data_IF_307232878418
#
_entry.id   IF_307232878418
#
_cell.length_a   1.000
_cell.length_b   1.000
_cell.length_c   1.000
_cell.angle_alpha   90.00
_cell.angle_beta   90.00
_cell.angle_gamma   90.00
#
_symmetry.space_group_name_H-M   'P 1'
#
loop_
_entity.id
_entity.type
_entity.pdbx_description
1 polymer ?
#
# COMPACT_ATOMS: atom_id res chain seq x y z
N UNK A 1 1.82 31.79 -33.22
CA UNK A 1 1.10 31.47 -31.79
C UNK A 1 1.44 32.78 -31.32
N UNK A 2 0.07 33.32 -30.47
CA UNK A 2 0.34 34.46 -30.13
C UNK A 2 0.33 34.05 -28.33
N UNK A 3 1.23 34.92 -27.47
CA UNK A 3 1.31 34.36 -26.03
C UNK A 3 0.37 35.87 -25.56
N UNK A 4 -0.18 35.58 -24.70
CA UNK A 4 -0.27 37.06 -23.75
C UNK A 4 0.49 37.46 -23.39
N UNK A 5 0.71 39.02 -22.53
CA UNK A 5 1.54 39.67 -21.54
C UNK A 5 2.34 39.10 -20.81
N UNK A 6 2.03 37.53 -20.09
CA UNK A 6 2.39 37.17 -19.11
C UNK A 6 3.26 35.81 -19.48
N UNK A 7 3.39 35.53 -21.08
CA UNK A 7 4.27 34.90 -21.89
C UNK A 7 3.63 33.48 -21.90
N UNK A 8 2.20 33.16 -21.27
CA UNK A 8 1.12 31.94 -21.49
C UNK A 8 0.81 31.68 -22.76
N UNK A 9 0.60 30.41 -23.38
CA UNK A 9 0.45 30.65 -24.73
C UNK A 9 -0.99 30.72 -24.62
N UNK A 10 -1.94 31.28 -25.48
CA UNK A 10 -3.45 31.98 -25.36
C UNK A 10 -3.78 30.41 -26.58
N UNK A 11 -4.37 29.58 -25.86
CA UNK A 11 -5.44 28.75 -26.81
C UNK A 11 -6.03 28.85 -27.20
N UNK A 12 -6.74 29.16 -28.36
CA UNK A 12 -7.65 29.70 -28.92
C UNK A 12 -9.20 28.64 -28.64
N UNK A 13 -10.14 28.75 -28.44
CA UNK A 13 -11.23 28.64 -28.15
C UNK A 13 -12.10 27.85 -29.20
N UNK A 14 -10.67 26.90 -30.48
CA UNK A 14 -11.71 26.07 -30.77
C UNK A 14 -12.35 25.03 -30.07
N UNK A 15 -14.36 25.14 -30.33
CA UNK A 15 -14.94 23.96 -29.71
C UNK A 15 -14.24 23.03 -30.13
N UNK A 16 -13.44 21.98 -28.73
CA UNK A 16 -12.67 20.55 -28.91
C UNK A 16 -14.09 20.10 -28.44
N UNK A 17 -14.88 19.61 -29.55
CA UNK A 17 -15.74 18.07 -29.51
C UNK A 17 -14.60 17.23 -28.74
N UNK A 18 -14.70 16.67 -27.36
CA UNK A 18 -13.96 15.81 -26.82
C UNK A 18 -14.88 14.69 -27.60
N UNK A 19 -14.73 13.83 -28.16
CA UNK A 19 -14.75 12.81 -28.56
C UNK A 19 -13.50 11.77 -27.31
N UNK A 20 -14.56 11.49 -26.70
CA UNK A 20 -13.90 10.21 -25.15
C UNK A 20 -14.23 9.04 -26.38
N UNK A 21 -12.58 8.98 -27.37
CA UNK A 21 -12.63 7.55 -27.85
C UNK A 21 -11.96 6.46 -27.36
N UNK A 22 -12.87 6.14 -25.69
CA UNK A 22 -12.45 4.90 -24.90
C UNK A 22 -13.09 3.90 -25.56
N UNK A 23 -14.08 4.10 -26.47
CA UNK A 23 -14.45 2.10 -27.04
C UNK A 23 -13.71 1.86 -28.13
N UNK A 24 -13.51 0.12 -27.51
CA UNK A 24 -13.03 -0.56 -28.28
C UNK A 24 -13.88 -0.79 -29.39
N UNK A 25 -13.53 -0.11 -30.77
CA UNK A 25 -14.86 -0.80 -31.88
C UNK A 25 -14.65 -1.95 -32.24
N UNK A 26 -15.27 -2.73 -31.91
CA UNK A 26 -15.11 -3.69 -32.33
C UNK A 26 -15.93 -4.01 -33.80
N UNK A 27 -15.13 -4.04 -34.94
CA UNK A 27 -15.98 -3.90 -36.65
C UNK A 27 -17.65 -4.64 -36.38
N UNK A 28 -18.41 -3.86 -36.67
CA UNK A 28 -19.78 -4.32 -37.19
C UNK A 28 -19.61 -3.46 -38.01
N UNK A 29 -19.99 -3.85 -39.41
CA UNK A 29 -20.39 -2.98 -40.58
C UNK A 29 -21.34 -2.15 -40.06
N UNK A 30 -21.17 -1.07 -40.40
CA UNK A 30 -22.26 -0.57 -40.06
C UNK A 30 -23.59 -0.39 -41.39
N UNK A 31 -24.71 -0.54 -40.21
CA UNK A 31 -26.15 -1.14 -40.47
C UNK A 31 -26.98 -0.01 -40.53
N UNK A 32 -27.05 0.92 -41.72
CA UNK A 32 -28.42 1.19 -42.25
C UNK A 32 -29.29 0.93 -41.48
N UNK A 33 -30.04 1.82 -40.66
CA UNK A 33 -31.39 1.90 -40.00
C UNK A 33 -32.71 1.03 -41.09
N UNK A 34 -33.06 0.06 -41.20
CA UNK A 34 -34.21 -0.04 -41.90
C UNK A 34 -35.29 0.55 -42.40
N UNK A 35 -35.60 1.35 -41.20
CA UNK A 35 -36.78 2.38 -41.05
C UNK A 35 -36.65 4.02 -40.49
N UNK A 36 -37.50 4.87 -40.45
CA UNK A 36 -37.80 6.18 -39.85
C UNK A 36 -37.77 6.27 -38.44
N UNK A 37 -38.56 4.89 -38.16
CA UNK A 37 -39.17 4.96 -36.53
C UNK A 37 -37.91 3.65 -36.15
N UNK A 38 -36.73 2.74 -36.77
CA UNK A 38 -35.87 2.45 -35.94
C UNK A 38 -34.82 3.73 -35.81
N UNK A 39 -34.90 4.64 -36.66
CA UNK A 39 -33.67 5.72 -36.41
C UNK A 39 -34.27 6.61 -35.45
N UNK A 40 -35.96 6.72 -34.89
CA UNK A 40 -36.32 7.75 -33.67
C UNK A 40 -35.84 6.57 -32.34
N UNK A 41 -36.32 5.61 -32.55
CA UNK A 41 -35.95 4.52 -31.66
C UNK A 41 -34.57 4.94 -31.52
N UNK A 42 -33.26 4.75 -32.33
CA UNK A 42 -31.83 4.80 -31.79
C UNK A 42 -31.64 6.69 -31.26
N UNK A 43 -31.84 7.12 -31.47
CA UNK A 43 -32.01 8.45 -31.21
C UNK A 43 -32.73 8.94 -30.10
N UNK A 44 -33.67 8.40 -29.83
CA UNK A 44 -34.28 8.25 -28.41
C UNK A 44 -33.52 7.39 -27.09
N UNK A 45 -33.01 5.80 -27.90
CA UNK A 45 -31.90 5.39 -26.75
C UNK A 45 -30.78 6.13 -26.36
N UNK A 46 -30.15 6.78 -27.51
CA UNK A 46 -28.84 7.58 -27.02
C UNK A 46 -28.97 9.12 -26.25
N UNK A 47 -29.94 9.25 -26.74
CA UNK A 47 -30.43 11.04 -25.80
C UNK A 47 -31.01 10.33 -24.34
N UNK A 48 -31.83 9.18 -23.91
CA UNK A 48 -32.05 8.47 -22.52
C UNK A 48 -30.59 7.92 -21.87
N UNK A 49 -29.74 7.65 -22.39
CA UNK A 49 -28.27 7.02 -22.33
C UNK A 49 -27.15 8.69 -21.85
N UNK A 50 -27.18 9.31 -22.84
CA UNK A 50 -27.08 10.75 -22.35
C UNK A 50 -27.27 11.33 -21.15
N UNK A 51 -28.55 11.37 -21.17
CA UNK A 51 -29.37 12.17 -19.65
C UNK A 51 -28.90 11.24 -18.34
N UNK A 52 -28.55 10.01 -19.04
CA UNK A 52 -28.69 8.99 -17.47
C UNK A 52 -27.17 9.58 -16.98
N UNK A 53 -26.03 9.73 -18.29
CA UNK A 53 -24.88 9.65 -17.98
C UNK A 53 -24.35 11.23 -17.06
N UNK A 54 -25.04 12.10 -17.61
CA UNK A 54 -25.24 13.65 -17.21
C UNK A 54 -25.85 13.91 -15.80
N UNK A 55 -26.76 12.70 -14.97
CA UNK A 55 -27.16 12.57 -13.97
C UNK A 55 -26.14 12.23 -12.71
N UNK A 56 -25.58 11.01 -13.31
CA UNK A 56 -25.07 9.97 -12.46
C UNK A 56 -23.72 11.25 -12.70
N UNK A 57 -22.83 11.48 -13.50
CA UNK A 57 -21.68 12.76 -13.28
C UNK A 57 -21.76 13.53 -12.21
N UNK A 58 -22.89 14.54 -11.91
CA UNK A 58 -23.81 15.00 -11.60
C UNK A 58 -24.01 14.87 -9.65
N UNK A 59 -24.57 13.38 -9.65
CA UNK A 59 -24.25 12.99 -8.42
C UNK A 59 -22.64 12.60 -8.50
N UNK A 60 -22.13 12.03 -8.99
CA UNK A 60 -20.75 11.68 -8.73
C UNK A 60 -19.79 12.61 -7.81
N UNK A 61 -20.07 14.09 -8.61
CA UNK A 61 -19.56 15.58 -8.35
C UNK A 61 -19.68 16.10 -7.16
N UNK A 62 -21.44 15.30 -6.05
CA UNK A 62 -21.69 15.92 -5.15
C UNK A 62 -21.80 14.47 -4.17
N UNK A 63 -20.66 13.82 -4.48
CA UNK A 63 -20.69 11.68 -3.79
C UNK A 63 -19.95 12.39 -2.70
N UNK A 64 -19.20 13.47 -2.43
CA UNK A 64 -18.52 13.81 -0.85
C UNK A 64 -18.86 14.56 -0.26
N UNK A 65 -20.23 14.99 -0.73
CA UNK A 65 -20.69 16.38 -0.08
C UNK A 65 -21.47 16.26 1.51
N UNK A 66 -21.60 15.23 1.37
CA UNK A 66 -22.48 15.20 3.15
C UNK A 66 -21.41 14.48 3.90
N UNK A 67 -19.93 13.94 3.51
CA UNK A 67 -18.38 13.87 4.26
C UNK A 67 -17.97 14.84 4.41
N UNK A 68 -18.06 16.00 3.11
CA UNK A 68 -17.28 17.51 3.69
C UNK A 68 -17.95 18.31 4.28
N UNK A 69 -19.79 17.61 4.63
CA UNK A 69 -20.36 18.73 5.42
C UNK A 69 -20.14 17.97 7.03
N UNK A 70 -20.03 16.60 6.99
CA UNK A 70 -19.75 16.27 8.24
C UNK A 70 -18.43 16.42 8.83
N UNK A 71 -17.67 16.43 8.10
CA UNK A 71 -15.96 17.02 8.75
C UNK A 71 -16.01 18.63 9.01
N UNK A 72 -17.00 19.46 8.49
CA UNK A 72 -17.22 20.74 8.45
C UNK A 72 -17.87 20.93 10.14
N UNK A 73 -18.51 20.03 10.40
CA UNK A 73 -18.99 19.86 11.49
C UNK A 73 -18.47 19.56 12.47
N UNK A 74 -17.34 18.48 12.34
CA UNK A 74 -16.47 18.50 13.61
C UNK A 74 -15.48 19.57 13.94
N UNK A 75 -15.53 19.93 12.70
CA UNK A 75 -14.10 21.29 12.55
C UNK A 75 -14.62 22.45 13.32
N UNK A 76 -15.91 22.81 13.17
CA UNK A 76 -16.37 23.92 14.01
C UNK A 76 -16.60 23.43 15.20
N UNK A 77 -17.64 22.36 15.58
CA UNK A 77 -17.30 21.80 16.91
C UNK A 77 -15.96 21.55 17.58
N UNK A 78 -14.52 21.84 17.31
CA UNK A 78 -13.41 21.46 17.98
C UNK A 78 -13.07 23.30 17.73
N UNK A 79 -13.78 24.52 16.77
CA UNK A 79 -12.73 25.47 17.01
C UNK A 79 -14.07 26.54 17.58
N UNK A 80 -15.21 25.78 17.91
CA UNK A 80 -16.04 26.87 18.96
C UNK A 80 -15.21 26.90 20.08
N UNK A 81 -15.18 27.95 20.37
CA UNK A 81 -14.34 28.89 21.72
C UNK A 81 -15.64 27.99 22.64
N UNK A 82 -15.15 27.04 23.44
CA UNK A 82 -15.48 26.33 24.67
C UNK A 82 -16.33 27.53 25.54
N UNK A 83 -17.32 27.34 26.02
CA UNK A 83 -18.19 28.00 26.88
C UNK A 83 -17.10 29.41 27.74
N UNK A 84 -17.34 30.10 27.68
CA UNK A 84 -16.52 31.41 28.51
C UNK A 84 -17.12 31.30 29.66
N UNK A 85 -16.53 31.42 30.54
CA UNK A 85 -17.03 31.91 31.87
C UNK A 85 -17.48 33.47 32.15
N UNK A 86 -18.13 34.10 32.79
CA UNK A 86 -18.72 35.12 32.83
C UNK A 86 -17.57 36.73 32.33
N UNK A 87 -15.97 36.07 32.68
CA UNK A 87 -14.78 36.78 32.44
C UNK A 87 -13.88 36.78 31.46
N UNK A 88 -14.86 35.78 30.12
CA UNK A 88 -14.97 35.53 29.24
C UNK A 88 -13.06 34.83 28.66
N UNK A 89 -12.76 34.01 29.86
CA UNK A 89 -11.73 33.13 29.62
C UNK A 89 -12.02 31.50 29.49
N UNK A 90 -10.77 31.01 28.97
CA UNK A 90 -11.33 29.82 28.60
C UNK A 90 -11.75 29.17 29.39
N UNK A 91 -13.02 28.51 30.22
CA UNK A 91 -12.80 27.48 31.38
C UNK A 91 -11.97 26.34 31.14
N UNK A 92 -11.34 26.26 32.62
CA UNK A 92 -10.42 25.51 32.58
C UNK A 92 -10.88 23.88 32.41
N UNK A 93 -10.25 22.74 31.35
CA UNK A 93 -10.41 21.44 31.44
C UNK A 93 -11.05 20.92 32.71
N UNK A 94 -11.92 20.28 33.05
CA UNK A 94 -12.12 19.74 34.25
C UNK A 94 -11.29 18.59 34.24
N UNK A 95 -10.94 18.66 35.80
CA UNK A 95 -9.92 17.88 36.05
C UNK A 95 -10.02 16.43 35.84
N UNK A 96 -11.12 15.93 35.63
CA UNK A 96 -11.66 14.73 35.02
C UNK A 96 -11.36 14.21 33.32
N UNK A 97 -11.92 15.29 32.69
CA UNK A 97 -11.18 15.82 31.32
C UNK A 97 -9.71 15.68 31.13
N UNK A 98 -8.99 15.78 31.77
CA UNK A 98 -7.45 15.79 31.75
C UNK A 98 -7.13 14.30 32.14
N UNK A 99 -7.62 14.10 33.50
CA UNK A 99 -7.02 12.36 33.61
C UNK A 99 -7.46 11.45 32.92
N UNK A 100 -8.76 11.77 32.35
CA UNK A 100 -9.02 11.21 31.05
C UNK A 100 -8.03 10.71 29.89
N UNK A 101 -8.05 11.83 29.67
CA UNK A 101 -6.85 12.24 27.93
C UNK A 101 -5.72 11.49 28.22
N UNK A 102 -5.21 11.68 29.58
CA UNK A 102 -4.08 11.17 30.43
C UNK A 102 -4.06 9.20 30.53
N UNK A 103 -5.05 8.80 30.85
CA UNK A 103 -4.98 7.35 30.53
C UNK A 103 -5.33 7.11 29.22
N UNK A 104 -5.96 7.55 28.37
CA UNK A 104 -6.55 7.54 27.05
C UNK A 104 -4.60 7.41 26.19
N UNK A 105 -4.14 8.16 27.15
CA UNK A 105 -2.77 8.66 26.06
C UNK A 105 -1.52 7.25 27.14
N UNK A 106 -1.99 6.75 28.26
CA UNK A 106 -1.24 5.82 28.55
C UNK A 106 -1.90 4.15 27.95
N UNK A 107 -2.66 4.27 27.46
CA UNK A 107 -3.68 3.13 27.17
C UNK A 107 -3.08 3.05 25.78
N UNK A 108 -2.93 4.07 24.79
CA UNK A 108 -1.99 4.10 23.72
C UNK A 108 -1.05 3.40 23.84
N UNK A 109 0.38 4.24 24.91
CA UNK A 109 1.80 3.67 24.99
C UNK A 109 1.39 2.31 24.96
N UNK A 110 0.65 1.64 26.00
CA UNK A 110 0.35 0.24 26.12
C UNK A 110 0.27 -0.63 24.94
N UNK A 111 -0.87 -0.22 24.31
CA UNK A 111 -1.01 -1.00 23.13
C UNK A 111 0.06 -0.90 22.51
N UNK A 112 0.67 -0.04 21.89
CA UNK A 112 2.17 0.04 20.78
C UNK A 112 3.10 -0.96 21.71
N UNK A 113 3.20 -0.77 23.12
CA UNK A 113 4.49 -2.19 23.54
C UNK A 113 3.92 -3.04 23.41
N UNK A 114 2.78 -3.50 23.96
CA UNK A 114 2.38 -4.74 23.62
C UNK A 114 2.03 -5.08 21.72
N UNK A 115 1.89 -4.59 20.63
CA UNK A 115 2.50 -4.68 19.31
C UNK A 115 3.80 -5.02 19.07
N UNK A 116 4.65 -4.26 19.82
CA UNK A 116 6.44 -4.18 19.73
C UNK A 116 6.38 -6.15 19.78
N UNK A 117 6.01 -6.34 21.20
CA UNK A 117 6.33 -7.36 21.81
C UNK A 117 5.70 -8.84 21.27
N UNK A 118 4.22 -8.12 20.40
CA UNK A 118 3.73 -9.33 19.54
C UNK A 118 4.60 -9.43 18.20
N UNK A 119 5.29 -8.68 17.71
CA UNK A 119 6.42 -8.73 16.75
C UNK A 119 7.38 -9.67 17.48
N UNK A 120 7.98 -9.15 18.29
CA UNK A 120 9.41 -9.84 18.81
C UNK A 120 8.93 -11.59 19.57
N UNK A 121 7.71 -11.67 19.73
CA UNK A 121 7.35 -13.03 19.90
C UNK A 121 6.80 -13.63 18.74
N UNK A 122 6.30 -13.02 17.65
CA UNK A 122 6.08 -13.75 16.41
C UNK A 122 7.46 -14.40 15.84
N UNK A 123 8.17 -13.23 16.05
CA UNK A 123 9.68 -13.64 15.43
C UNK A 123 10.05 -14.66 15.76
N UNK A 124 10.47 -15.01 16.60
CA UNK A 124 10.65 -15.94 17.89
C UNK A 124 9.29 -17.35 17.58
N UNK A 125 8.77 -17.13 17.62
CA UNK A 125 7.72 -18.43 17.42
C UNK A 125 7.36 -18.91 15.63
N UNK A 126 8.21 -18.11 14.71
CA UNK A 126 8.82 -18.56 13.18
C UNK A 126 9.91 -19.06 13.43
N UNK A 127 10.71 -19.28 14.14
CA UNK A 127 11.79 -19.55 13.79
C UNK A 127 12.26 -20.76 13.55
N UNK A 128 12.88 -21.36 12.27
CA UNK A 128 12.72 -22.95 11.80
C UNK A 128 11.85 -22.72 11.03
N UNK A 129 10.90 -21.92 10.94
CA UNK A 129 9.56 -22.36 10.15
C UNK A 129 9.34 -21.33 9.17
N UNK A 130 8.59 -21.54 7.47
CA UNK A 130 8.76 -20.35 6.78
C UNK A 130 6.81 -20.58 6.93
N UNK A 131 6.46 -18.74 6.64
CA UNK A 131 5.28 -18.49 6.52
C UNK A 131 5.40 -17.62 5.15
N UNK A 132 3.79 -18.23 4.27
CA UNK A 132 3.40 -17.22 2.88
C UNK A 132 3.54 -15.97 3.42
N UNK A 133 4.28 -14.92 2.55
CA UNK A 133 4.53 -13.06 3.29
C UNK A 133 2.64 -12.72 3.07
N UNK A 134 1.89 -13.12 2.18
CA UNK A 134 0.18 -13.13 2.50
C UNK A 134 -0.43 -13.23 3.24
N UNK A 135 0.09 -14.61 4.19
CA UNK A 135 -0.65 -14.65 5.48
C UNK A 135 -0.06 -13.51 6.52
N UNK A 136 1.68 -13.19 6.26
CA UNK A 136 2.05 -12.19 7.10
C UNK A 136 1.33 -10.93 7.20
N UNK A 137 1.10 -10.14 5.81
CA UNK A 137 0.49 -9.30 5.89
C UNK A 137 -0.76 -8.91 6.25
N UNK A 138 -1.77 -10.11 5.82
CA UNK A 138 -2.92 -10.60 6.41
C UNK A 138 -3.25 -10.63 7.97
N UNK A 139 -1.79 -10.63 8.99
CA UNK A 139 -2.13 -10.72 9.88
C UNK A 139 -2.22 -9.30 10.97
N UNK A 140 -3.67 -9.09 11.44
CA UNK A 140 -4.32 -8.23 12.17
C UNK A 140 -3.17 -8.21 13.56
N UNK A 141 -1.91 -7.74 13.98
CA UNK A 141 -1.23 -8.05 15.16
C UNK A 141 -2.33 -7.39 17.06
N UNK A 142 -2.81 -6.97 16.44
CA UNK A 142 -3.80 -6.50 17.85
C UNK A 142 -4.53 -7.30 18.12
N UNK A 143 -5.03 -8.05 17.31
CA UNK A 143 -5.84 -9.65 17.53
C UNK A 143 -4.91 -10.81 18.29
N UNK A 144 -3.49 -10.75 18.48
CA UNK A 144 -2.78 -11.18 19.24
C UNK A 144 -2.41 -10.53 20.68
N UNK A 145 -3.04 -9.22 20.62
CA UNK A 145 -2.86 -8.58 22.28
C UNK A 145 -4.10 -9.29 23.25
N UNK A 146 -3.82 -9.37 24.33
CA UNK A 146 -4.46 -9.85 25.29
C UNK A 146 -5.82 -8.67 25.74
N UNK A 147 -7.03 -9.55 26.19
CA UNK A 147 -8.11 -8.49 26.88
C UNK A 147 -7.71 -7.18 27.34
N UNK A 148 -6.43 -7.30 28.04
CA UNK A 148 -5.93 -6.29 29.01
C UNK A 148 -5.37 -5.41 28.18
N UNK A 149 -4.87 -5.02 26.94
CA UNK A 149 -4.20 -4.38 26.32
C UNK A 149 -2.64 -4.39 26.66
N UNK A 150 -2.10 -5.11 27.03
CA UNK A 150 -1.06 -5.20 27.77
C UNK A 150 0.01 -5.97 27.76
N UNK A 151 -0.55 -7.39 27.36
CA UNK A 151 0.42 -8.28 27.32
C UNK A 151 0.04 -9.33 25.44
N UNK A 152 0.93 -9.86 25.12
CA UNK A 152 0.64 -11.12 23.93
C UNK A 152 -0.26 -12.19 24.88
N UNK A 153 -1.22 -12.58 23.72
CA UNK A 153 -1.53 -13.59 23.73
C UNK A 153 -1.08 -14.91 23.21
N UNK A 154 -0.58 -15.70 23.99
CA UNK A 154 1.00 -16.95 23.59
C UNK A 154 -0.18 -17.90 23.21
N UNK A 155 -1.63 -18.29 23.58
CA UNK A 155 -2.36 -19.01 22.87
C UNK A 155 -3.10 -19.05 21.81
N UNK A 156 -3.33 -17.52 21.58
CA UNK A 156 -3.45 -17.00 19.96
C UNK A 156 -2.60 -16.83 19.10
N UNK A 157 -1.15 -16.58 19.79
CA UNK A 157 -0.25 -16.26 18.52
C UNK A 157 0.02 -17.97 17.84
N UNK A 158 0.63 -18.86 19.38
CA UNK A 158 0.56 -20.16 18.97
C UNK A 158 0.06 -21.19 18.23
N UNK A 159 -1.37 -20.59 18.27
CA UNK A 159 -2.21 -21.30 17.12
C UNK A 159 -2.87 -20.57 15.72
N UNK A 160 -2.07 -19.56 15.64
CA UNK A 160 -2.27 -18.50 14.56
C UNK A 160 -0.58 -19.14 13.46
N UNK A 161 0.37 -19.36 14.47
CA UNK A 161 1.97 -19.77 13.91
C UNK A 161 1.52 -21.02 13.64
N UNK A 162 0.62 -22.26 14.20
CA UNK A 162 0.67 -23.20 14.12
C UNK A 162 -0.44 -23.38 12.47
N UNK A 163 -1.37 -22.70 12.43
CA UNK A 163 -2.21 -22.43 11.18
C UNK A 163 -1.66 -22.38 10.05
N UNK A 164 -1.00 -21.30 10.23
CA UNK A 164 0.10 -20.10 8.45
C UNK A 164 1.31 -20.82 8.63
N UNK A 165 2.28 -21.62 9.06
CA UNK A 165 2.79 -22.00 9.06
C UNK A 165 3.69 -23.38 9.05
N UNK A 166 4.93 -23.59 8.26
CA UNK A 166 4.97 -25.05 7.94
C UNK A 166 6.39 -25.08 8.11
N UNK A 167 6.93 -26.34 8.77
CA UNK A 167 8.47 -26.78 9.22
C UNK A 167 9.34 -26.75 8.25
N UNK A 168 10.26 -25.50 8.43
CA UNK A 168 11.00 -25.65 7.38
C UNK A 168 11.56 -27.32 7.10
N UNK A 169 11.23 -28.36 6.41
CA UNK A 169 12.37 -29.10 5.37
C UNK A 169 13.74 -28.74 5.38
N UNK A 170 14.39 -29.36 6.16
CA UNK A 170 15.96 -29.00 5.49
C UNK A 170 16.02 -29.57 4.13
N UNK A 171 17.33 -28.58 3.39
CA UNK A 171 17.08 -29.60 2.08
C UNK A 171 17.90 -30.54 1.61
N UNK A 172 17.11 -31.45 1.22
CA UNK A 172 17.01 -32.63 0.88
C UNK A 172 18.30 -33.17 0.49
N UNK A 173 19.51 -33.60 1.31
CA UNK A 173 20.97 -34.00 0.75
C UNK A 173 20.65 -35.15 -0.07
N UNK A 174 21.41 -34.17 -1.55
CA UNK A 174 21.00 -34.38 -2.64
C UNK A 174 20.60 -34.00 -4.05
N UNK A 175 20.04 -32.71 -3.80
CA UNK A 175 19.62 -31.42 -4.76
C UNK A 175 21.44 -31.14 -4.58
N UNK A 176 21.82 -31.82 -5.59
CA UNK A 176 23.30 -31.03 -6.68
C UNK A 176 22.67 -29.57 -6.83
N UNK A 177 23.25 -28.74 -6.11
CA UNK A 177 23.46 -27.19 -6.67
C UNK A 177 23.37 -27.00 -8.23
N UNK A 178 22.74 -26.60 -8.45
CA UNK A 178 22.55 -25.88 -10.34
C UNK A 178 24.08 -24.94 -10.28
N UNK A 179 25.05 -25.52 -11.06
CA UNK A 179 25.86 -24.59 -11.94
C UNK A 179 26.02 -23.41 -11.69
N UNK A 180 25.95 -22.39 -11.31
CA UNK A 180 25.84 -20.69 -11.91
C UNK A 180 24.76 -20.26 -11.23
N UNK A 181 23.92 -20.62 -10.39
CA UNK A 181 22.93 -19.87 -9.65
C UNK A 181 23.77 -19.45 -8.45
N UNK A 182 24.53 -18.45 -8.43
CA UNK A 182 24.69 -17.26 -7.56
C UNK A 182 24.86 -17.62 -6.10
N UNK A 183 24.90 -18.97 -4.99
CA UNK A 183 25.82 -18.85 -3.86
C UNK A 183 26.87 -18.79 -3.98
N UNK A 184 27.35 -17.28 -3.45
CA UNK A 184 28.46 -16.63 -2.70
C UNK A 184 28.50 -17.54 -1.84
N UNK A 185 29.23 -18.20 -1.43
CA UNK A 185 29.96 -19.02 -0.65
C UNK A 185 31.13 -18.08 0.47
N UNK A 186 30.10 -17.99 1.29
CA UNK A 186 30.63 -16.76 2.54
C UNK A 186 32.29 -16.88 2.59
N UNK A 187 32.94 -18.58 2.71
CA UNK A 187 33.94 -18.84 3.22
C UNK A 187 34.82 -19.41 1.95
N UNK A 188 34.57 -18.84 0.61
CA UNK A 188 35.19 -19.28 -0.34
C UNK A 188 36.36 -17.66 -0.61
N UNK A 189 37.79 -18.45 0.14
CA UNK A 189 39.19 -17.79 -0.35
C UNK A 189 39.24 -18.09 -1.60
N UNK A 190 37.97 -17.53 -2.58
CA UNK A 190 38.46 -17.41 -4.30
C UNK A 190 37.85 -16.20 -4.99
N UNK A 191 37.10 -15.43 -4.08
CA UNK A 191 36.59 -14.23 -4.96
C UNK A 191 37.09 -12.88 -5.31
N UNK A 192 38.35 -13.13 -5.22
CA UNK A 192 39.38 -11.78 -4.89
C UNK A 192 39.99 -11.95 -6.54
N UNK A 193 40.42 -10.74 -7.23
CA UNK A 193 41.39 -10.87 -8.56
C UNK A 193 42.40 -11.37 -8.50
N UNK A 194 43.05 -11.47 -6.66
CA UNK A 194 44.18 -11.97 -6.33
C UNK A 194 44.45 -13.55 -6.03
N UNK A 195 43.44 -14.10 -6.06
CA UNK A 195 42.59 -15.65 -6.18
C UNK A 195 43.17 -16.29 -7.54
N UNK A 196 42.43 -15.53 -8.36
CA UNK A 196 42.84 -15.58 -10.02
C UNK A 196 44.22 -15.58 -10.71
N UNK A 197 45.16 -14.46 -9.79
CA UNK A 197 46.79 -14.31 -9.76
C UNK A 197 47.38 -15.47 -9.39
N UNK A 198 46.79 -15.46 -8.55
CA UNK A 198 47.75 -17.04 -7.90
C UNK A 198 47.55 -18.43 -8.61
N UNK A 199 46.31 -18.40 -8.76
CA UNK A 199 46.34 -19.96 -9.55
C UNK A 199 46.56 -19.49 -11.29
N UNK A 200 47.16 -18.46 -11.70
CA UNK A 200 47.70 -18.38 -13.10
C UNK A 200 49.06 -18.61 -12.64
N UNK A 201 50.05 -17.86 -11.40
CA UNK A 201 51.21 -17.83 -11.30
C UNK A 201 51.60 -19.51 -10.96
N UNK A 202 51.10 -19.76 -10.34
CA UNK A 202 50.76 -21.38 -9.86
C UNK A 202 50.78 -22.29 -11.37
N UNK A 203 50.42 -22.14 -12.12
CA UNK A 203 50.00 -22.49 -13.28
C UNK A 203 51.13 -22.37 -14.42
N UNK A 204 51.87 -21.67 -14.40
CA UNK A 204 52.53 -20.30 -15.17
C UNK A 204 54.00 -20.64 -14.92
N UNK A 205 54.12 -20.78 -13.61
CA UNK A 205 55.69 -20.90 -12.91
C UNK A 205 56.70 -21.36 -13.11
N UNK A 206 56.48 -22.94 -13.96
CA UNK A 206 57.64 -23.48 -14.90
C UNK A 206 58.84 -22.62 -15.88
N UNK A 207 58.65 -21.18 -15.66
CA UNK A 207 59.45 -20.87 -16.71
C UNK A 207 60.46 -20.02 -15.85
N UNK A 208 60.44 -19.96 -14.12
CA UNK A 208 61.34 -19.22 -13.63
C UNK A 208 62.59 -19.95 -12.94
N UNK A 209 62.60 -20.98 -12.75
CA UNK A 209 64.21 -21.66 -12.55
C UNK A 209 65.03 -21.84 -13.76
N UNK A 210 66.33 -20.71 -13.81
CA UNK A 210 67.02 -21.20 -14.79
C UNK A 210 67.69 -19.90 -15.47
N UNK A 211 67.86 -18.97 -14.33
CA UNK A 211 69.49 -18.02 -15.14
C UNK A 211 70.02 -17.60 -13.78
N UNK A 212 71.65 -18.20 -13.86
CA UNK A 212 72.72 -17.08 -12.99
C UNK A 212 72.80 -15.72 -13.59
#
# INVERSE_FOLDING_TARGET
MKRNAFGQLIRSPYLRFVADDDEKGGGKEFKAPASQEELDRIVSDRARRAEQKAREEERAKYSDYDDLKSDAEKFRAVTQPKPKDDDGKPAPLSQEDVDKRIEEARAADRLELALERVGDQLDKALEGRTVPASKLFALDRKSLVSEDGKNVDAEALKKWVDDNSTAVEPAKPGRRPIPGQGDRDTNATGGSVQSGRDLYDEKHSKNKSGKD
#
